data_IF_983317411998
#
_entry.id   IF_983317411998
#
_cell.length_a   1.000
_cell.length_b   1.000
_cell.length_c   1.000
_cell.angle_alpha   90.00
_cell.angle_beta   90.00
_cell.angle_gamma   90.00
#
_symmetry.space_group_name_H-M   'P 1'
#
loop_
_entity.id
_entity.type
_entity.pdbx_description
1 polymer ?
#
# COMPACT_ATOMS: atom_id res chain seq x y z
N UNK A 1 -7.47 -6.04 -1.08
CA UNK A 1 -7.02 -7.72 -1.05
C UNK A 1 -7.73 -8.26 -0.47
N UNK A 2 -8.03 -9.52 -0.85
CA UNK A 2 -8.92 -10.35 0.64
C UNK A 2 -8.25 -11.48 0.79
N UNK A 3 -7.84 -12.19 1.78
CA UNK A 3 -6.97 -13.04 2.63
C UNK A 3 -7.85 -14.04 3.36
N UNK A 4 -7.87 -15.25 3.56
CA UNK A 4 -8.73 -16.41 4.63
C UNK A 4 -10.06 -15.73 4.30
N UNK A 5 -11.16 -15.26 3.68
CA UNK A 5 -12.14 -14.38 3.68
C UNK A 5 -12.01 -13.35 4.40
N UNK A 6 -11.16 -12.42 4.52
CA UNK A 6 -11.02 -11.02 5.30
C UNK A 6 -10.49 -10.26 4.34
N UNK A 7 -11.59 -9.14 3.87
CA UNK A 7 -10.90 -7.93 3.45
C UNK A 7 -10.01 -6.78 3.63
N UNK A 8 -9.16 -6.51 3.50
CA UNK A 8 -7.71 -6.11 3.66
C UNK A 8 -7.71 -4.91 2.95
N UNK A 9 -8.04 -3.41 3.28
CA UNK A 9 -7.89 -2.29 2.43
C UNK A 9 -6.69 -1.38 3.10
N UNK A 10 -6.09 -0.88 1.86
CA UNK A 10 -4.65 -0.22 1.91
C UNK A 10 -5.15 1.27 1.41
N UNK A 11 -4.61 2.68 2.27
CA UNK A 11 -4.22 3.49 2.22
C UNK A 11 -5.79 4.28 1.25
N UNK A 12 -7.18 4.34 1.86
CA UNK A 12 -8.33 4.76 1.28
C UNK A 12 -8.35 6.30 0.81
N UNK A 13 -8.30 6.25 -0.96
CA UNK A 13 -8.25 7.55 -1.62
C UNK A 13 -9.13 7.52 -2.92
N UNK A 14 -10.46 7.29 -2.26
CA UNK A 14 -11.35 7.36 -4.05
C UNK A 14 -12.30 8.53 -3.82
N UNK A 15 -12.73 9.19 -2.81
CA UNK A 15 -13.29 10.72 -2.87
C UNK A 15 -12.27 11.54 -3.82
N UNK A 16 -11.16 11.81 -3.70
CA UNK A 16 -10.38 12.88 -3.86
C UNK A 16 -10.05 12.35 -5.37
N UNK A 17 -10.17 11.32 -6.25
CA UNK A 17 -9.48 10.46 -7.10
C UNK A 17 -10.20 10.90 -8.14
N UNK A 18 -10.17 11.46 -9.61
CA UNK A 18 -10.93 11.86 -10.67
C UNK A 18 -10.95 10.29 -11.12
N UNK A 19 -10.27 8.95 -11.52
CA UNK A 19 -10.65 7.85 -12.03
C UNK A 19 -11.31 7.21 -11.22
N UNK A 20 -11.90 7.36 -9.70
CA UNK A 20 -12.63 6.59 -9.46
C UNK A 20 -14.05 6.72 -8.93
N UNK A 21 -14.38 8.13 -9.67
CA UNK A 21 -16.07 8.55 -9.41
C UNK A 21 -16.82 7.53 -9.33
N UNK A 22 -16.72 6.22 -9.58
CA UNK A 22 -17.66 5.30 -10.26
C UNK A 22 -18.00 4.27 -8.50
N UNK A 23 -17.04 4.90 -7.67
CA UNK A 23 -16.76 3.90 -6.49
C UNK A 23 -17.58 5.24 -5.09
N UNK A 24 -18.46 4.22 -4.91
CA UNK A 24 -18.97 5.28 -3.68
C UNK A 24 -18.08 4.41 -2.22
N UNK A 25 -17.41 5.14 -1.63
CA UNK A 25 -16.40 4.90 -0.45
C UNK A 25 -17.14 4.33 0.88
N UNK A 26 -18.72 4.86 0.75
CA UNK A 26 -19.39 4.44 1.94
C UNK A 26 -19.95 3.21 1.58
N UNK A 27 -19.69 2.71 0.43
CA UNK A 27 -20.52 1.21 -0.07
C UNK A 27 -18.81 -0.16 0.28
N UNK A 28 -17.90 0.70 0.52
CA UNK A 28 -17.19 0.00 1.16
C UNK A 28 -16.76 -1.27 2.47
N UNK A 29 -16.66 -2.19 2.50
CA UNK A 29 -16.58 -3.22 3.61
C UNK A 29 -14.92 -4.22 3.52
N UNK A 30 -14.34 -3.37 4.61
CA UNK A 30 -13.61 -4.19 5.17
C UNK A 30 -13.46 -4.81 6.46
N UNK A 31 -12.56 -5.38 6.63
CA UNK A 31 -12.38 -6.11 8.29
C UNK A 31 -10.77 -5.46 8.66
N UNK A 32 -9.84 -5.71 8.10
CA UNK A 32 -8.97 -4.62 8.53
C UNK A 32 -8.55 -3.07 7.50
N UNK A 33 -7.75 -2.10 7.77
CA UNK A 33 -7.35 -0.99 6.99
C UNK A 33 -5.91 -0.27 7.24
N UNK A 34 -5.21 -0.62 6.50
CA UNK A 34 -3.87 -0.85 6.87
C UNK A 34 -3.10 0.85 6.13
N UNK A 35 -2.28 1.67 6.58
CA UNK A 35 -2.14 2.65 6.55
C UNK A 35 -0.36 2.89 6.12
N UNK A 36 0.23 3.28 4.98
CA UNK A 36 1.11 2.99 4.88
C UNK A 36 1.78 4.49 5.33
N UNK A 37 0.94 5.82 5.61
CA UNK A 37 1.30 6.73 6.26
C UNK A 37 0.36 7.91 5.89
N UNK A 38 0.60 9.10 6.17
CA UNK A 38 -0.30 10.08 7.30
C UNK A 38 -0.73 11.02 5.75
N UNK A 39 -0.18 10.62 5.12
CA UNK A 39 -0.43 12.05 3.41
C UNK A 39 -2.16 11.70 3.51
N UNK A 40 -2.96 13.22 3.08
CA UNK A 40 -4.09 13.43 2.75
C UNK A 40 -4.58 12.67 1.51
N UNK A 41 -4.07 12.06 0.65
CA UNK A 41 -4.14 10.89 -0.15
C UNK A 41 -3.96 9.09 -0.31
N UNK A 42 -3.92 9.34 1.34
CA UNK A 42 -3.79 8.27 1.46
C UNK A 42 -4.75 8.02 2.97
N UNK A 43 -5.68 8.89 3.16
CA UNK A 43 -6.14 8.53 4.48
C UNK A 43 -7.49 9.63 4.28
N UNK A 44 -7.42 10.09 2.86
CA UNK A 44 -9.40 10.74 3.07
C UNK A 44 -10.42 10.37 3.01
N UNK A 45 -10.45 8.55 2.48
CA UNK A 45 -11.99 8.00 2.99
C UNK A 45 -11.77 7.20 3.97
N UNK A 46 -11.16 7.04 4.98
CA UNK A 46 -10.59 6.63 6.06
C UNK A 46 -11.71 6.63 7.34
N UNK A 47 -12.46 7.78 7.59
CA UNK A 47 -12.69 7.94 8.72
C UNK A 47 -14.20 7.97 8.17
N UNK A 48 -14.56 8.28 7.17
CA UNK A 48 -15.82 7.41 6.33
C UNK A 48 -16.16 6.30 6.24
N UNK A 49 -15.22 5.40 5.59
CA UNK A 49 -15.27 3.70 5.74
C UNK A 49 -15.14 3.17 7.24
N UNK A 50 -14.25 4.14 8.03
CA UNK A 50 -14.00 3.01 9.16
C UNK A 50 -15.63 3.32 9.95
N UNK A 51 -16.38 4.33 9.82
CA UNK A 51 -17.65 4.67 10.40
C UNK A 51 -18.69 3.63 9.93
N UNK A 52 -18.58 3.23 8.68
CA UNK A 52 -19.51 2.49 7.73
C UNK A 52 -18.70 0.44 8.49
N UNK A 53 -17.56 0.51 8.94
CA UNK A 53 -17.28 -0.71 9.22
C UNK A 53 -16.78 -0.92 10.57
N UNK A 54 -17.87 -0.56 11.47
CA UNK A 54 -16.73 0.23 13.42
C UNK A 54 -16.47 -0.92 13.61
N UNK A 55 -16.41 -2.35 12.93
CA UNK A 55 -15.58 -3.30 13.56
C UNK A 55 -13.95 -3.20 12.59
N UNK A 56 -14.08 -3.20 11.77
CA UNK A 56 -12.61 -3.25 11.24
C UNK A 56 -11.45 -2.27 11.93
N UNK A 57 -10.52 -2.85 12.23
CA UNK A 57 -9.26 -2.71 12.74
C UNK A 57 -8.32 -1.88 11.99
N UNK A 58 -8.16 -0.37 12.28
CA UNK A 58 -7.08 0.24 11.53
C UNK A 58 -5.74 -0.15 12.18
N UNK A 59 -4.70 -0.52 11.46
CA UNK A 59 -3.30 -1.08 11.30
C UNK A 59 -2.22 -0.02 11.22
N UNK A 60 -1.38 0.64 12.12
CA UNK A 60 -0.82 1.64 11.14
C UNK A 60 0.70 1.93 12.47
N UNK A 61 1.61 2.82 11.59
CA UNK A 61 2.61 2.95 13.07
C UNK A 61 2.32 3.37 14.45
N UNK A 62 2.56 4.14 15.17
CA UNK A 62 2.80 4.26 16.12
C UNK A 62 1.55 5.32 16.64
N UNK A 63 2.04 6.44 15.72
CA UNK A 63 1.99 7.71 15.87
C UNK A 63 0.00 7.63 15.07
N UNK A 64 0.04 6.85 14.40
CA UNK A 64 -1.37 6.63 13.10
C UNK A 64 -2.46 5.87 14.22
N UNK A 65 -1.54 5.05 14.78
CA UNK A 65 -2.83 4.31 15.82
C UNK A 65 -2.95 5.10 17.06
N UNK A 66 -2.12 6.03 17.65
CA UNK A 66 -2.54 6.57 18.63
C UNK A 66 -3.95 7.75 18.11
N UNK A 67 -3.09 9.06 17.37
CA UNK A 67 -4.47 9.47 16.75
C UNK A 67 -5.51 9.36 16.99
N UNK A 68 -5.63 8.42 16.07
CA UNK A 68 -7.07 7.16 15.68
C UNK A 68 -7.68 6.71 16.87
N UNK A 69 -7.09 6.16 17.56
CA UNK A 69 -7.81 5.33 18.70
C UNK A 69 -8.22 6.59 19.82
N UNK A 70 -7.82 8.36 19.53
CA UNK A 70 -8.57 8.90 19.98
C UNK A 70 -9.71 9.52 19.23
N UNK A 71 -10.02 9.39 18.46
CA UNK A 71 -10.92 8.54 17.46
C UNK A 71 -12.21 8.45 17.64
N UNK A 72 -11.88 7.25 18.46
CA UNK A 72 -12.49 6.27 18.66
C UNK A 72 -12.41 4.99 17.76
N UNK A 73 -11.67 5.18 17.09
CA UNK A 73 -11.65 3.31 15.83
C UNK A 73 -10.68 2.75 16.65
N UNK A 74 -11.58 0.95 16.28
CA UNK A 74 -10.66 0.13 16.73
C UNK A 74 -8.83 -0.14 16.00
N UNK A 75 -7.93 0.27 16.73
CA UNK A 75 -6.85 0.36 16.34
C UNK A 75 -5.46 -0.95 16.78
N UNK A 76 -4.84 -1.43 16.09
CA UNK A 76 -3.49 -1.70 16.08
C UNK A 76 -2.15 -1.57 16.07
N UNK A 77 -1.62 -0.90 16.78
CA UNK A 77 -0.06 -0.33 16.51
C UNK A 77 1.01 -1.09 16.38
N UNK A 78 1.92 -0.81 14.88
CA UNK A 78 3.12 -2.13 14.55
C UNK A 78 4.14 -0.95 14.49
N UNK A 79 5.12 -1.29 14.18
CA UNK A 79 6.26 -0.42 14.12
C UNK A 79 7.44 -1.98 12.64
N UNK A 80 8.44 -0.98 12.70
CA UNK A 80 9.21 -1.84 11.19
C UNK A 80 10.21 -2.83 12.27
N UNK A 81 9.80 -4.02 11.64
CA UNK A 81 10.88 -5.32 12.13
C UNK A 81 10.13 -6.27 12.02
N UNK A 82 9.14 -6.73 13.65
CA UNK A 82 9.05 -7.55 13.48
C UNK A 82 7.56 -8.11 12.92
N UNK A 83 7.04 -9.72 13.10
CA UNK A 83 6.03 -9.96 12.57
C UNK A 83 4.83 -9.88 13.69
N UNK A 84 3.74 -9.86 13.20
CA UNK A 84 2.34 -9.69 13.92
C UNK A 84 1.11 -10.81 13.48
N UNK A 85 0.75 -11.61 14.20
CA UNK A 85 -0.53 -12.50 13.46
C UNK A 85 -1.73 -11.82 13.82
N UNK A 86 -2.38 -11.55 12.50
CA UNK A 86 -3.99 -11.40 12.44
C UNK A 86 -4.25 -13.00 12.11
N UNK A 87 -5.69 -12.84 12.43
CA UNK A 87 -6.88 -14.50 11.85
C UNK A 87 -7.09 -14.42 10.37
N UNK A 88 -5.65 -13.77 9.52
CA UNK A 88 -6.39 -13.67 7.94
C UNK A 88 -4.43 -14.33 7.90
N UNK A 89 -3.54 -14.44 8.95
CA UNK A 89 -1.81 -14.53 8.55
C UNK A 89 -1.47 -13.46 9.04
N UNK A 90 -0.12 -13.51 9.17
CA UNK A 90 0.95 -12.48 9.69
C UNK A 90 1.34 -11.68 8.55
N UNK A 91 1.62 -10.17 9.63
CA UNK A 91 2.37 -8.76 8.85
C UNK A 91 3.48 -8.47 9.44
N UNK A 92 4.41 -8.21 8.41
CA UNK A 92 5.35 -7.51 8.85
C UNK A 92 5.60 -6.09 8.30
N UNK A 93 5.93 -5.03 9.12
CA UNK A 93 5.93 -3.52 8.46
C UNK A 93 7.10 -3.37 8.20
N UNK A 94 7.68 -2.95 6.91
CA UNK A 94 8.69 -2.63 6.93
C UNK A 94 9.13 -1.67 6.05
N UNK A 95 10.44 -1.07 5.85
CA UNK A 95 10.50 0.45 5.34
C UNK A 95 10.26 0.61 4.31
N UNK A 96 10.02 2.14 4.30
CA UNK A 96 9.91 2.51 2.77
C UNK A 96 10.55 4.41 3.33
N UNK A 97 10.85 5.30 2.30
CA UNK A 97 11.87 6.11 2.39
C UNK A 97 10.62 7.46 1.49
N UNK A 98 9.82 8.08 2.68
CA UNK A 98 8.93 8.97 1.94
C UNK A 98 8.98 9.97 3.63
N UNK A 99 7.83 11.18 2.90
CA UNK A 99 7.30 12.13 4.27
C UNK A 99 6.11 11.64 4.48
N UNK A 100 5.87 12.12 6.04
CA UNK A 100 4.50 11.64 6.04
C UNK A 100 3.95 12.67 7.55
N UNK A 101 2.93 13.43 7.40
CA UNK A 101 2.22 14.24 8.06
C UNK A 101 1.03 13.86 7.97
N UNK A 102 -0.01 13.93 8.83
CA UNK A 102 -1.21 14.36 9.00
C UNK A 102 -1.79 15.68 7.93
N UNK A 103 -3.00 15.87 7.95
CA UNK A 103 -3.48 17.03 6.81
C UNK A 103 -3.28 18.68 7.46
N UNK A 104 -3.12 18.46 8.96
CA UNK A 104 -2.95 19.87 9.83
C UNK A 104 -1.52 19.83 9.88
N UNK A 105 -0.59 19.48 9.58
CA UNK A 105 0.84 19.14 9.52
C UNK A 105 1.58 18.76 10.55
N UNK A 106 0.98 18.31 11.68
CA UNK A 106 1.31 17.23 12.45
C UNK A 106 2.17 15.87 12.02
N UNK A 107 3.61 15.60 12.75
CA UNK A 107 4.19 14.44 12.55
C UNK A 107 3.05 13.06 12.51
N UNK A 108 2.72 12.31 11.26
CA UNK A 108 1.81 11.25 11.30
C UNK A 108 2.77 9.76 11.26
N UNK A 109 4.21 9.93 11.86
CA UNK A 109 4.98 8.81 12.08
C UNK A 109 5.42 8.54 10.87
N UNK A 110 6.88 7.57 10.80
CA UNK A 110 7.66 7.01 9.48
C UNK A 110 7.23 6.37 8.88
N UNK A 111 7.32 6.71 7.45
CA UNK A 111 5.97 5.74 6.47
C UNK A 111 6.96 4.36 6.01
N UNK A 112 6.03 3.18 6.68
CA UNK A 112 6.07 2.10 6.09
C UNK A 112 5.31 1.34 4.56
N UNK A 113 5.82 0.32 4.27
CA UNK A 113 5.10 -1.02 3.74
C UNK A 113 4.75 -1.65 4.81
N UNK A 114 4.61 -2.78 3.95
CA UNK A 114 3.68 -4.29 5.09
C UNK A 114 3.87 -5.56 3.49
N UNK A 115 4.16 -6.12 4.34
CA UNK A 115 4.49 -7.74 3.51
C UNK A 115 3.25 -8.48 4.91
N UNK A 116 2.52 -9.15 3.74
CA UNK A 116 1.08 -9.91 4.36
C UNK A 116 1.50 -11.21 3.61
N UNK A 117 1.78 -12.48 4.75
CA UNK A 117 2.11 -13.77 4.52
C UNK A 117 1.03 -14.35 4.89
N UNK A 118 0.38 -15.00 4.12
CA UNK A 118 -1.20 -15.12 4.01
C UNK A 118 -1.12 -16.60 3.36
N UNK A 119 -2.11 -18.08 3.95
CA UNK A 119 -2.17 -19.03 3.52
C UNK A 119 -2.90 -18.77 1.76
N UNK A 120 -3.18 -17.71 1.54
CA UNK A 120 -3.57 -17.71 -0.26
C UNK A 120 -2.50 -16.82 -0.83
N UNK A 121 -1.24 -16.80 -0.39
CA UNK A 121 0.31 -15.94 -1.01
C UNK A 121 0.89 -14.95 -0.41
N UNK A 122 1.70 -14.38 -0.60
CA UNK A 122 2.58 -13.40 -0.09
C UNK A 122 2.55 -12.30 -0.68
N UNK A 123 2.21 -11.19 -0.34
CA UNK A 123 2.02 -9.66 -0.89
C UNK A 123 2.91 -8.80 -0.41
N UNK A 124 3.72 -8.15 -1.01
CA UNK A 124 4.26 -6.98 -0.90
C UNK A 124 3.52 -5.60 -1.04
N UNK A 125 3.05 -4.78 -0.32
CA UNK A 125 2.48 -3.32 -0.43
C UNK A 125 3.39 -2.26 0.19
N UNK A 126 4.18 -1.98 -0.48
CA UNK A 126 5.23 -0.80 -0.25
C UNK A 126 5.02 0.67 0.01
N UNK A 127 3.61 1.14 0.07
CA UNK A 127 3.01 2.34 0.00
C UNK A 127 3.99 3.15 -0.41
N UNK A 128 4.14 4.85 -0.11
CA UNK A 128 4.81 5.88 -0.81
C UNK A 128 6.08 5.22 -0.74
N UNK A 129 7.36 4.99 -1.72
CA UNK A 129 8.53 5.22 -1.23
C UNK A 129 9.66 5.46 -2.40
N UNK A 130 10.73 5.90 -2.17
CA UNK A 130 11.94 5.87 -3.50
C UNK A 130 12.16 4.71 -3.33
N UNK A 131 13.28 4.07 -4.10
CA UNK A 131 13.67 3.43 -4.31
C UNK A 131 15.39 3.35 -3.18
N UNK A 132 15.10 2.06 -2.47
CA UNK A 132 15.79 2.00 -1.44
C UNK A 132 16.87 0.24 -1.03
N UNK A 133 17.98 0.55 -0.64
CA UNK A 133 18.12 -0.63 -0.18
C UNK A 133 17.84 -1.72 0.46
N UNK A 134 17.02 -0.72 1.36
CA UNK A 134 16.68 -1.87 2.42
C UNK A 134 15.03 -2.73 1.84
N UNK A 135 14.72 -2.35 0.64
CA UNK A 135 14.27 -3.55 0.19
C UNK A 135 14.55 -4.72 -0.36
N UNK A 136 16.05 -4.82 0.11
CA UNK A 136 16.82 -6.03 -0.06
C UNK A 136 16.96 -6.88 1.27
N UNK A 137 16.21 -6.44 2.27
CA UNK A 137 16.27 -7.04 2.98
C UNK A 137 14.95 -8.18 3.36
N UNK A 138 13.69 -7.41 2.62
CA UNK A 138 12.42 -8.48 2.41
C UNK A 138 12.92 -9.74 2.18
N UNK A 139 13.90 -10.51 0.56
CA UNK A 139 13.92 -11.91 0.70
C UNK A 139 14.29 -12.41 1.68
N UNK A 140 15.50 -11.86 2.26
CA UNK A 140 16.53 -12.23 3.33
C UNK A 140 15.92 -12.85 4.78
N UNK A 141 14.37 -11.59 4.69
CA UNK A 141 13.23 -11.72 6.50
C UNK A 141 12.19 -12.26 6.03
N UNK A 142 11.43 -11.81 4.52
CA UNK A 142 10.30 -13.02 4.79
C UNK A 142 10.15 -13.99 3.59
N UNK A 143 9.33 -14.87 3.49
CA UNK A 143 8.53 -15.82 2.70
C UNK A 143 8.91 -15.11 0.91
N UNK A 144 9.23 -15.73 -0.43
CA UNK A 144 8.93 -15.71 -1.63
C UNK A 144 7.75 -15.00 -1.97
N UNK A 145 8.31 -13.79 -2.69
CA UNK A 145 6.11 -12.48 -3.13
C UNK A 145 6.22 -13.37 -3.73
N UNK A 146 4.82 -13.16 -4.20
CA UNK A 146 3.57 -14.06 -4.87
C UNK A 146 3.20 -12.55 -6.16
N UNK A 147 3.59 -11.39 -5.19
CA UNK A 147 3.04 -10.03 -5.94
C UNK A 147 3.39 -8.86 -5.10
N UNK A 148 4.21 -8.00 -5.84
CA UNK A 148 4.55 -6.73 -5.46
C UNK A 148 3.52 -5.67 -5.60
N UNK A 149 3.23 -4.72 -4.97
CA UNK A 149 2.39 -3.41 -5.39
C UNK A 149 3.23 -2.09 -5.27
N UNK A 150 3.70 -1.80 -5.92
CA UNK A 150 4.78 -0.58 -5.95
C UNK A 150 4.18 0.33 -7.18
N UNK A 151 4.69 2.01 -6.14
CA UNK A 151 3.86 3.03 -6.83
C UNK A 151 5.23 3.54 -7.83
N UNK A 152 4.61 3.85 -9.45
CA UNK A 152 4.97 4.01 -10.45
C UNK A 152 4.84 5.54 -10.92
N UNK A 153 4.61 6.75 -10.10
CA UNK A 153 4.14 7.81 -10.50
C UNK A 153 5.42 8.98 -10.62
N UNK A 154 6.14 8.64 -10.33
CA UNK A 154 7.61 9.15 -10.43
C UNK A 154 7.11 10.84 -9.43
N UNK A 155 7.75 11.78 -9.46
CA UNK A 155 7.88 12.81 -8.79
C UNK A 155 8.25 12.81 -7.21
N UNK A 156 7.03 12.32 -6.91
CA UNK A 156 6.50 11.71 -4.96
C UNK A 156 7.26 10.68 -4.87
N UNK A 157 7.32 9.56 -5.35
CA UNK A 157 7.45 8.25 -5.27
C UNK A 157 8.61 7.72 -6.27
N UNK A 158 9.08 6.40 -6.81
CA UNK A 158 9.64 5.68 -7.56
C UNK A 158 8.80 6.20 -8.70
N UNK A 159 9.78 6.26 -10.16
CA UNK A 159 9.37 6.10 -11.87
C UNK A 159 9.08 4.11 -11.64
N UNK A 160 8.92 4.38 -12.57
CA UNK A 160 8.85 3.36 -13.35
C UNK A 160 10.04 2.09 -13.44
N UNK A 161 11.14 3.22 -13.84
CA UNK A 161 12.52 2.33 -13.61
C UNK A 161 13.06 1.97 -12.92
N UNK A 162 12.77 2.65 -11.74
CA UNK A 162 13.23 2.38 -9.73
C UNK A 162 12.25 1.37 -9.61
N UNK A 163 11.02 1.22 -9.95
CA UNK A 163 10.14 0.18 -9.63
C UNK A 163 10.20 -1.17 -9.91
N UNK A 164 10.57 -1.27 -11.47
CA UNK A 164 11.43 -2.27 -12.12
C UNK A 164 12.79 -3.20 -11.24
N UNK A 165 13.83 -1.72 -10.73
CA UNK A 165 14.49 -2.29 -9.96
C UNK A 165 14.34 -2.67 -8.73
N UNK A 166 13.43 -2.38 -8.11
CA UNK A 166 12.85 -2.43 -6.67
C UNK A 166 11.98 -3.82 -6.95
N UNK A 167 11.66 -3.97 -8.02
CA UNK A 167 11.23 -5.44 -7.89
C UNK A 167 12.35 -6.39 -8.07
N UNK A 168 13.44 -6.14 -9.02
CA UNK A 168 14.55 -7.13 -8.45
C UNK A 168 15.40 -7.01 -7.29
N UNK A 169 14.99 -5.83 -6.42
CA UNK A 169 15.65 -5.79 -5.34
C UNK A 169 14.91 -7.14 -4.53
N UNK A 170 13.27 -6.62 -4.16
CA UNK A 170 12.05 -7.71 -3.50
C UNK A 170 11.85 -9.23 -3.72
N UNK A 171 13.24 -9.45 -5.08
CA UNK A 171 12.92 -10.62 -5.94
C UNK A 171 11.58 -11.22 -6.37
N UNK A 172 10.59 -10.49 -6.82
CA UNK A 172 9.58 -10.61 -7.10
C UNK A 172 8.99 -9.98 -9.18
N UNK A 173 8.47 -11.07 -9.23
CA UNK A 173 8.47 -11.01 -10.60
C UNK A 173 7.39 -10.19 -11.08
N UNK A 174 6.39 -10.40 -10.32
CA UNK A 174 4.40 -9.86 -10.62
C UNK A 174 4.54 -8.46 -10.40
N UNK A 175 4.68 -7.23 -10.58
CA UNK A 175 4.10 -6.12 -10.04
C UNK A 175 2.95 -5.21 -10.19
N UNK A 176 2.33 -4.99 -9.57
CA UNK A 176 1.06 -4.59 -9.33
C UNK A 176 1.53 -2.96 -9.08
N UNK A 177 1.33 -2.10 -10.74
CA UNK A 177 1.90 -0.33 -10.23
C UNK A 177 0.89 0.11 -9.70
N UNK A 178 0.90 1.28 -8.72
CA UNK A 178 -0.23 2.00 -8.37
C UNK A 178 0.67 3.59 -8.06
N UNK A 179 0.16 4.35 -7.81
CA UNK A 179 0.41 6.27 -7.61
C UNK A 179 0.48 6.50 -8.84
N UNK A 180 -0.12 6.45 -10.00
CA UNK A 180 0.01 6.89 -11.18
C UNK A 180 -1.31 7.40 -11.67
N UNK A 181 -1.39 8.17 -12.71
CA UNK A 181 -2.03 9.29 -13.28
C UNK A 181 -3.01 9.76 -12.75
N UNK A 182 -3.26 10.02 -11.45
CA UNK A 182 -4.50 10.51 -10.33
C UNK A 182 -4.09 12.03 -10.43
N UNK A 183 -2.99 12.57 -10.59
CA UNK A 183 -2.63 13.90 -10.92
C UNK A 183 -1.75 14.21 -11.56
N UNK A 184 -1.66 15.23 -12.05
CA UNK A 184 -1.13 15.59 -13.44
C UNK A 184 0.53 15.52 -13.32
N UNK A 185 1.05 15.54 -12.27
CA UNK A 185 2.15 15.11 -11.71
C UNK A 185 3.04 14.00 -11.42
N UNK A 186 2.20 13.28 -11.72
CA UNK A 186 2.13 11.34 -11.41
C UNK A 186 1.38 11.23 -13.27
N UNK A 187 1.20 11.23 -13.82
CA UNK A 187 0.76 11.25 -15.15
C UNK A 187 1.77 10.59 -15.89
N UNK A 188 1.94 9.25 -16.55
CA UNK A 188 3.22 7.94 -16.63
C UNK A 188 2.61 7.81 -18.21
N UNK A 189 3.78 7.42 -18.76
CA UNK A 189 3.61 6.68 -20.61
C UNK A 189 3.71 5.36 -19.70
N UNK A 190 2.32 4.15 -19.75
CA UNK A 190 2.47 3.34 -19.89
C UNK A 190 3.49 2.27 -20.83
N UNK A 191 3.41 2.24 -22.19
CA UNK A 191 3.99 1.19 -22.65
C UNK A 191 5.41 1.62 -22.09
N UNK A 192 5.85 2.94 -21.83
CA UNK A 192 7.69 3.30 -21.60
C UNK A 192 7.17 2.49 -20.11
N UNK A 193 6.62 2.02 -19.03
CA UNK A 193 6.40 1.83 -18.04
C UNK A 193 6.50 0.41 -17.94
N UNK A 194 6.12 -0.26 -19.27
CA UNK A 194 5.66 -1.89 -19.34
C UNK A 194 6.88 -1.90 -20.02
N UNK A 195 8.08 -1.29 -20.96
CA UNK A 195 8.89 -1.78 -21.37
C UNK A 195 10.22 -2.16 -20.32
N UNK A 196 10.29 -0.70 -19.22
CA UNK A 196 11.41 -0.73 -18.49
C UNK A 196 10.79 -2.48 -17.33
N UNK A 197 10.12 -2.33 -16.95
CA UNK A 197 9.72 -3.67 -16.66
C UNK A 197 10.34 -5.16 -17.10
N UNK A 198 9.61 -5.02 -18.40
CA UNK A 198 9.87 -6.05 -19.06
C UNK A 198 11.61 -6.30 -19.62
N UNK A 199 12.03 -5.10 -19.80
CA UNK A 199 13.64 -5.25 -19.89
C UNK A 199 14.19 -6.14 -18.56
N UNK A 200 13.76 -6.36 -17.56
CA UNK A 200 14.27 -6.65 -16.43
C UNK A 200 13.72 -8.25 -16.10
N UNK A 201 12.64 -8.80 -17.34
CA UNK A 201 12.19 -10.06 -16.67
C UNK A 201 10.74 -9.60 -16.14
N UNK A 202 10.72 -8.91 -15.79
CA UNK A 202 9.32 -8.58 -14.71
C UNK A 202 8.33 -8.35 -15.42
N UNK A 203 6.61 -8.86 -14.89
CA UNK A 203 5.60 -8.49 -15.56
C UNK A 203 4.99 -6.89 -14.63
N UNK A 204 4.83 -6.15 -15.21
CA UNK A 204 4.17 -4.71 -14.77
C UNK A 204 2.44 -4.90 -15.40
N UNK A 205 1.59 -5.07 -14.29
CA UNK A 205 0.14 -5.30 -14.38
C UNK A 205 -0.09 -3.98 -13.91
N UNK A 206 -1.01 -3.18 -15.49
CA UNK A 206 -1.40 -1.52 -15.07
C UNK A 206 -3.03 -2.09 -14.98
N UNK A 207 -3.48 -1.83 -13.52
CA UNK A 207 -5.40 -2.15 -13.61
C UNK A 207 -6.19 -0.83 -13.22
N UNK A 208 -7.23 -0.72 -14.35
CA UNK A 208 -8.43 0.11 -14.30
C UNK A 208 -8.66 0.12 -13.14
N UNK A 209 -8.78 1.33 -12.00
CA UNK A 209 -9.42 1.63 -11.09
C UNK A 209 -11.03 0.59 -10.96
N UNK A 210 -11.20 0.31 -10.01
CA UNK A 210 -12.34 -0.33 -9.72
C UNK A 210 -12.17 -1.84 -9.84
N UNK A 211 -11.09 -2.14 -11.16
CA UNK A 211 -10.88 -3.85 -11.78
C UNK A 211 -10.55 -4.77 -10.21
N UNK A 212 -10.21 -5.82 -10.72
CA UNK A 212 -10.25 -7.01 -9.86
C UNK A 212 -8.83 -8.19 -11.00
N UNK A 213 -8.47 -8.62 -9.73
CA UNK A 213 -7.24 -9.71 -10.29
C UNK A 213 -7.46 -10.96 -9.21
N UNK A 214 -6.83 -11.98 -9.74
CA UNK A 214 -6.13 -13.27 -8.53
C UNK A 214 -4.76 -13.49 -9.02
N UNK A 215 -4.30 -13.65 -7.97
CA UNK A 215 -2.53 -13.84 -8.38
C UNK A 215 -2.30 -15.05 -7.88
#
# INVERSE_FOLDING_TARGET
MEFSGKRILTDPFISGNSLAQSIDPAGIRCDYIFLSHGHPDHIADLELIAKNNPDAVLVGIWEIHARYTEKGMKTHPMNKGGWWTFDFGRVKMVQAVHSSSFPDLSYAGSPAGFVFDTPDGVVYFSGDTALTMDMKLIPMTCPPLDLAILPIGSNFTMDAHDAALAAEFVECDRVLGCHYDTFGFIEINHREAEAAFSSKGKELILMKVGGHMEF
#
